data_IF_334882994189
#
_entry.id   IF_334882994189
#
_cell.length_a   1.000
_cell.length_b   1.000
_cell.length_c   1.000
_cell.angle_alpha   90.00
_cell.angle_beta   90.00
_cell.angle_gamma   90.00
#
_symmetry.space_group_name_H-M   'P 1'
#
loop_
_entity.id
_entity.type
_entity.pdbx_description
1 polymer ?
#
# COMPACT_ATOMS: atom_id res chain seq x y z
N UNK A 1 -26.08 -15.65 -25.82
CA UNK A 1 -24.59 -14.84 -25.92
C UNK A 1 -23.76 -15.43 -25.22
N UNK A 2 -23.00 -16.21 -25.80
CA UNK A 2 -21.63 -16.52 -24.97
C UNK A 2 -20.74 -15.28 -24.98
N UNK A 3 -20.62 -14.17 -23.60
CA UNK A 3 -19.20 -13.66 -23.51
C UNK A 3 -18.42 -14.42 -23.45
N UNK A 4 -17.10 -14.03 -23.87
CA UNK A 4 -15.89 -15.17 -23.66
C UNK A 4 -14.96 -14.20 -22.99
N UNK A 5 -14.42 -14.52 -22.07
CA UNK A 5 -13.34 -14.16 -20.57
C UNK A 5 -12.01 -14.28 -21.16
N UNK A 6 -11.86 -14.63 -22.27
CA UNK A 6 -10.31 -15.23 -22.18
C UNK A 6 -8.90 -13.96 -22.15
N UNK A 7 -9.63 -12.95 -22.38
CA UNK A 7 -8.20 -11.93 -21.75
C UNK A 7 -8.95 -10.82 -20.61
N UNK A 8 -9.63 -11.57 -19.51
CA UNK A 8 -10.65 -10.92 -18.38
C UNK A 8 -9.23 -11.41 -17.26
N UNK A 9 -8.67 -10.52 -16.29
CA UNK A 9 -7.97 -11.10 -15.57
C UNK A 9 -8.83 -10.86 -14.34
N UNK A 10 -9.31 -11.76 -13.62
CA UNK A 10 -10.08 -11.89 -12.06
C UNK A 10 -8.79 -12.08 -11.19
N UNK A 11 -8.70 -11.28 -10.19
CA UNK A 11 -7.90 -11.08 -8.69
C UNK A 11 -8.87 -10.37 -7.76
N UNK A 12 -7.60 -9.78 -6.79
CA UNK A 12 -7.97 -9.25 -5.67
C UNK A 12 -7.24 -8.49 -5.37
N UNK A 13 -7.67 -7.46 -4.44
CA UNK A 13 -6.86 -6.08 -4.16
C UNK A 13 -6.69 -5.99 -2.35
N UNK A 14 -5.99 -5.17 -2.05
CA UNK A 14 -5.91 -4.51 -0.82
C UNK A 14 -5.22 -3.34 -0.61
N UNK A 15 -5.28 -2.97 0.58
CA UNK A 15 -4.25 -2.08 0.79
C UNK A 15 -3.30 -2.04 2.30
N UNK A 16 -1.74 -1.91 2.13
CA UNK A 16 -0.97 -2.32 2.86
C UNK A 16 -1.26 -1.52 4.62
N UNK A 17 -2.16 -0.61 4.85
CA UNK A 17 -2.65 -0.27 6.19
C UNK A 17 -3.51 -0.99 6.34
N UNK A 18 -4.52 -1.57 5.38
CA UNK A 18 -5.82 -2.46 6.12
C UNK A 18 -5.09 -3.81 6.46
N UNK A 19 -4.21 -4.63 5.84
CA UNK A 19 -4.03 -5.86 5.98
C UNK A 19 -2.73 -6.34 6.76
N UNK A 20 -1.31 -5.50 6.56
CA UNK A 20 -0.35 -5.67 7.22
C UNK A 20 -0.19 -5.98 8.61
N UNK A 21 -0.47 -4.87 9.05
CA UNK A 21 -0.29 -4.35 10.62
C UNK A 21 1.77 -4.50 11.21
N UNK A 22 1.77 -4.11 12.69
CA UNK A 22 3.03 -3.62 13.29
C UNK A 22 3.25 -2.24 13.05
N UNK A 23 2.67 -1.86 11.74
CA UNK A 23 3.47 -0.28 12.03
C UNK A 23 2.44 0.83 12.76
N UNK A 24 3.30 1.89 13.58
CA UNK A 24 2.75 3.20 14.49
C UNK A 24 3.11 4.15 13.36
N UNK A 25 4.00 4.25 12.31
CA UNK A 25 4.52 5.56 11.70
C UNK A 25 3.98 6.38 10.75
N UNK A 26 2.38 5.87 10.54
CA UNK A 26 1.32 6.50 9.95
C UNK A 26 0.34 7.47 10.07
N UNK A 27 -0.14 8.45 9.65
CA UNK A 27 -1.07 9.18 10.31
C UNK A 27 -2.59 8.55 10.28
N UNK A 28 -2.57 7.03 9.77
CA UNK A 28 -3.79 6.53 10.02
C UNK A 28 -3.66 5.74 11.81
N UNK A 29 -2.64 5.20 12.05
CA UNK A 29 -2.62 5.04 13.83
C UNK A 29 -2.81 6.11 14.21
N UNK A 30 -1.85 7.53 14.04
CA UNK A 30 -1.80 8.54 14.88
C UNK A 30 -3.68 8.85 14.80
N UNK A 31 -4.36 8.97 14.01
CA UNK A 31 -5.50 9.64 13.41
C UNK A 31 -6.52 8.59 14.70
N UNK A 32 -6.36 7.12 14.29
CA UNK A 32 -7.09 6.15 15.51
C UNK A 32 -6.71 6.10 17.07
N UNK A 33 -5.77 6.71 17.54
CA UNK A 33 -5.62 7.18 18.71
C UNK A 33 -6.21 8.18 18.85
N UNK A 34 -7.05 8.77 18.61
CA UNK A 34 -8.13 9.90 18.93
C UNK A 34 -9.35 9.49 19.38
N UNK A 35 -10.17 9.42 20.62
CA UNK A 35 -11.19 8.81 20.45
C UNK A 35 -12.64 9.34 19.92
N UNK A 36 -13.14 8.58 19.46
CA UNK A 36 -14.05 8.58 18.52
C UNK A 36 -13.84 9.08 17.04
N UNK A 37 -12.79 8.88 16.57
CA UNK A 37 -12.52 8.79 15.11
C UNK A 37 -13.16 7.28 14.65
N UNK A 38 -12.43 6.52 14.94
CA UNK A 38 -12.73 4.94 14.96
C UNK A 38 -14.04 4.78 15.46
N UNK A 39 -15.20 4.08 14.83
CA UNK A 39 -16.73 3.83 15.52
C UNK A 39 -16.39 2.82 16.28
N UNK A 40 -15.67 1.76 15.97
CA UNK A 40 -15.15 0.58 17.14
C UNK A 40 -13.86 1.09 17.99
N UNK A 41 -13.35 2.06 18.02
CA UNK A 41 -11.74 2.26 18.61
C UNK A 41 -10.85 1.41 18.51
N UNK A 42 -10.83 0.48 17.41
CA UNK A 42 -9.96 -0.39 16.66
C UNK A 42 -8.35 0.68 15.78
N UNK A 43 -7.63 -0.10 15.96
CA UNK A 43 -6.42 0.74 15.18
C UNK A 43 -5.72 -0.27 14.11
N UNK A 44 -5.07 -0.20 13.31
CA UNK A 44 -4.49 -0.67 11.90
C UNK A 44 -3.32 -1.55 12.68
N UNK A 45 -2.97 -1.65 13.67
CA UNK A 45 -1.79 -1.99 14.64
C UNK A 45 -1.33 -3.53 13.81
N UNK A 46 -2.80 -3.96 14.39
CA UNK A 46 -2.76 -5.92 13.99
C UNK A 46 -3.41 -5.95 12.62
N UNK A 47 -4.15 -5.49 12.48
CA UNK A 47 -4.94 -5.75 10.89
C UNK A 47 -5.13 -7.65 10.53
N UNK A 48 -4.39 -7.84 9.64
CA UNK A 48 -4.88 -9.40 9.20
C UNK A 48 -2.95 -10.03 9.42
N UNK A 49 -2.39 -9.33 9.63
CA UNK A 49 -1.16 -9.74 10.19
C UNK A 49 -0.38 -10.05 8.65
N UNK A 50 -0.90 -9.59 7.86
CA UNK A 50 -0.32 -9.68 6.28
C UNK A 50 1.41 -9.31 6.10
N UNK A 51 1.70 -8.64 7.01
CA UNK A 51 3.14 -8.51 7.39
C UNK A 51 4.22 -9.27 7.60
N UNK A 52 3.56 -10.29 8.05
CA UNK A 52 4.42 -12.12 8.50
C UNK A 52 3.87 -12.72 7.91
N UNK A 53 2.39 -12.85 7.45
CA UNK A 53 2.19 -13.94 7.19
C UNK A 53 1.68 -13.82 5.18
N UNK A 54 2.13 -13.21 4.59
CA UNK A 54 2.33 -12.63 3.02
C UNK A 54 2.34 -14.14 2.17
N UNK A 55 3.37 -14.72 2.38
CA UNK A 55 3.74 -15.95 2.16
C UNK A 55 2.43 -16.99 1.79
N UNK A 56 1.89 -17.20 3.37
CA UNK A 56 0.62 -17.95 3.36
C UNK A 56 -0.41 -17.60 2.68
N UNK A 57 -0.44 -16.12 2.54
CA UNK A 57 -1.61 -15.01 1.92
C UNK A 57 -1.55 -15.18 -0.08
N UNK A 58 -0.23 -15.30 -0.19
CA UNK A 58 0.04 -15.64 -1.75
C UNK A 58 0.00 -17.50 -1.96
N UNK A 59 0.18 -18.29 -1.01
CA UNK A 59 -0.12 -19.76 -1.32
C UNK A 59 -2.08 -19.67 -1.78
N UNK A 60 -3.02 -18.99 -1.37
CA UNK A 60 -4.10 -18.73 -0.72
C UNK A 60 -4.59 -18.15 -2.14
N UNK A 61 -4.15 -17.08 -2.44
CA UNK A 61 -4.47 -16.18 -3.64
C UNK A 61 -4.21 -17.50 -4.98
N UNK A 62 -3.02 -18.50 -4.98
CA UNK A 62 -2.40 -19.25 -5.85
C UNK A 62 -3.60 -20.30 -5.84
N UNK A 63 -4.17 -20.65 -4.87
CA UNK A 63 -5.26 -21.97 -4.50
C UNK A 63 -6.99 -21.49 -4.96
N UNK A 64 -6.42 -20.59 -5.11
CA UNK A 64 -8.00 -19.84 -5.39
C UNK A 64 -8.14 -19.55 -6.84
N UNK A 65 -6.92 -19.68 -7.66
CA UNK A 65 -6.71 -19.36 -9.11
C UNK A 65 -6.93 -18.35 -9.33
N UNK A 66 -6.54 -16.94 -8.52
CA UNK A 66 -6.37 -16.05 -9.20
C UNK A 66 -4.95 -15.38 -10.03
N UNK A 67 -5.57 -14.83 -10.84
CA UNK A 67 -4.36 -14.04 -11.82
C UNK A 67 -4.56 -12.76 -11.92
N UNK A 68 -4.36 -12.17 -11.13
CA UNK A 68 -3.89 -10.81 -10.44
C UNK A 68 -4.23 -10.06 -9.30
N UNK A 69 -3.13 -9.71 -8.68
CA UNK A 69 -3.22 -9.11 -7.48
C UNK A 69 -2.59 -7.68 -6.95
N UNK A 70 -3.93 -6.80 -6.81
CA UNK A 70 -3.70 -5.24 -6.58
C UNK A 70 -2.99 -5.09 -5.07
N UNK A 71 -1.66 -4.65 -4.89
CA UNK A 71 -1.36 -4.46 -3.50
C UNK A 71 -0.86 -2.92 -3.49
N UNK A 72 -0.68 -2.57 -2.01
CA UNK A 72 -0.19 -1.08 -1.92
C UNK A 72 1.20 -1.15 -1.25
N UNK A 73 2.05 -0.54 -1.48
CA UNK A 73 3.24 0.17 -0.26
C UNK A 73 2.90 0.51 0.65
N UNK A 74 3.46 0.85 1.92
CA UNK A 74 3.10 1.74 3.14
C UNK A 74 4.74 2.99 2.98
N UNK A 75 4.19 4.09 2.81
CA UNK A 75 5.34 5.07 3.02
C UNK A 75 5.90 5.22 3.86
N UNK A 76 5.11 4.84 4.82
CA UNK A 76 5.80 5.02 6.34
C UNK A 76 7.12 4.18 6.90
N UNK A 77 6.80 2.99 6.17
CA UNK A 77 8.19 1.56 5.98
C UNK A 77 9.42 2.22 5.38
N UNK A 78 8.45 2.33 4.31
CA UNK A 78 9.65 2.71 3.52
C UNK A 78 10.79 4.01 3.34
N UNK A 79 10.25 4.84 4.50
CA UNK A 79 10.88 5.98 4.39
C UNK A 79 10.29 6.58 5.87
N UNK A 80 10.99 5.79 6.61
CA UNK A 80 10.60 6.03 8.23
C UNK A 80 10.71 7.57 9.06
N UNK A 81 11.71 8.44 8.19
CA UNK A 81 11.86 9.50 8.59
C UNK A 81 12.37 10.67 7.33
N UNK A 82 12.50 11.28 7.13
CA UNK A 82 12.45 12.27 5.80
C UNK A 82 13.94 12.37 5.36
N UNK A 83 13.74 11.22 4.12
CA UNK A 83 15.19 11.22 3.14
C UNK A 83 15.64 9.68 3.81
N UNK A 84 15.25 9.25 4.81
CA UNK A 84 15.61 8.03 5.57
C UNK A 84 15.15 6.72 5.03
N UNK A 85 15.58 6.30 3.53
CA UNK A 85 14.70 4.86 3.08
C UNK A 85 15.79 3.59 3.41
N UNK A 86 14.23 2.72 4.14
CA UNK A 86 14.68 1.53 4.51
C UNK A 86 14.72 0.66 3.30
N UNK A 87 15.70 0.32 2.84
CA UNK A 87 16.11 -1.00 2.19
C UNK A 87 15.50 -1.89 2.30
N UNK A 88 15.67 -2.68 3.84
CA UNK A 88 15.22 -3.59 4.20
C UNK A 88 13.94 -3.90 4.17
N UNK A 89 12.84 -2.86 4.32
CA UNK A 89 11.21 -2.69 4.14
C UNK A 89 11.03 -3.29 2.31
N UNK A 90 12.35 -2.14 1.46
CA UNK A 90 11.81 -2.58 0.39
C UNK A 90 12.35 -4.19 0.09
N UNK A 91 13.07 -4.18 0.37
CA UNK A 91 13.48 -5.88 0.33
C UNK A 91 12.39 -7.28 0.33
N UNK A 92 11.94 -7.04 1.01
CA UNK A 92 10.05 -7.66 1.69
C UNK A 92 9.76 -7.51 1.46
N UNK A 93 8.86 -6.13 0.06
CA UNK A 93 8.05 -5.86 -0.74
C UNK A 93 8.98 -6.55 -1.75
N UNK A 94 9.66 -6.39 -2.09
CA UNK A 94 10.60 -6.87 -3.34
C UNK A 94 10.39 -8.64 -3.44
N UNK A 95 10.56 -9.28 -2.55
CA UNK A 95 9.81 -10.58 -1.95
C UNK A 95 8.82 -11.02 -2.15
N UNK A 96 8.02 -10.31 -1.84
CA UNK A 96 6.54 -10.33 -1.51
C UNK A 96 5.63 -10.53 -3.26
N UNK A 97 6.27 -9.74 -3.61
CA UNK A 97 6.11 -9.21 -5.54
C UNK A 97 6.65 -10.58 -6.31
N UNK A 98 8.10 -11.13 -5.83
CA UNK A 98 8.53 -11.70 -6.52
C UNK A 98 7.78 -13.24 -6.45
N UNK A 99 7.20 -13.25 -5.34
CA UNK A 99 6.42 -15.04 -4.92
C UNK A 99 4.90 -14.84 -5.64
N UNK A 100 4.33 -13.37 -5.84
CA UNK A 100 3.29 -13.42 -6.54
C UNK A 100 3.00 -13.66 -7.68
N UNK A 101 3.93 -13.25 -8.91
CA UNK A 101 4.99 -13.37 -10.01
C UNK A 101 5.40 -14.96 -9.77
N UNK A 102 5.89 -15.76 -9.21
CA UNK A 102 6.30 -16.77 -9.26
C UNK A 102 5.02 -17.71 -8.71
N UNK A 103 3.92 -17.66 -8.51
CA UNK A 103 2.76 -17.96 -8.39
C UNK A 103 1.69 -18.02 -9.26
N UNK A 104 2.32 -16.99 -10.59
CA UNK A 104 1.65 -16.75 -11.68
C UNK A 104 0.96 -15.64 -11.26
N UNK A 105 0.82 -15.13 -10.49
CA UNK A 105 -0.22 -14.17 -10.01
C UNK A 105 0.32 -12.39 -11.12
N UNK A 106 -0.02 -12.10 -11.80
CA UNK A 106 0.15 -10.66 -12.33
C UNK A 106 0.33 -9.39 -10.78
N UNK A 107 1.34 -9.41 -11.00
CA UNK A 107 1.35 -7.91 -9.49
C UNK A 107 0.90 -6.48 -9.96
N UNK A 108 -0.02 -5.51 -9.53
CA UNK A 108 0.28 -4.53 -9.55
C UNK A 108 0.05 -3.53 -8.29
N UNK A 109 1.10 -2.62 -8.67
CA UNK A 109 1.29 -2.07 -7.38
C UNK A 109 0.46 -0.60 -6.96
N UNK A 110 0.04 -0.23 -5.92
CA UNK A 110 -0.68 1.74 -5.39
C UNK A 110 0.61 1.82 -5.15
N UNK A 111 1.06 3.31 -5.44
CA UNK A 111 1.85 3.90 -4.53
C UNK A 111 1.14 4.60 -3.42
N UNK A 112 0.19 4.92 -3.45
CA UNK A 112 -0.32 6.03 -2.38
C UNK A 112 -1.70 5.31 -1.96
N UNK A 113 -2.07 4.45 -1.12
CA UNK A 113 -3.61 4.59 -0.64
C UNK A 113 -3.70 5.18 0.75
N UNK A 114 -4.09 6.31 0.29
CA UNK A 114 -4.02 6.87 1.86
C UNK A 114 -3.04 7.21 3.49
N UNK A 115 -2.65 6.23 3.46
CA UNK A 115 -1.47 6.06 4.62
C UNK A 115 -0.20 7.01 3.93
N UNK A 116 0.12 7.36 4.60
CA UNK A 116 1.60 8.25 4.80
C UNK A 116 2.15 8.42 6.05
N UNK A 117 3.21 8.65 6.15
CA UNK A 117 4.36 8.61 7.01
C UNK A 117 3.82 9.98 8.30
N UNK A 118 3.58 9.97 9.25
CA UNK A 118 3.43 10.91 10.66
C UNK A 118 4.54 12.42 10.51
N UNK A 119 5.52 11.85 10.11
CA UNK A 119 6.21 13.26 9.85
C UNK A 119 5.95 14.16 8.23
N UNK A 120 5.44 13.39 7.25
CA UNK A 120 4.90 13.85 6.37
C UNK A 120 3.70 14.78 6.29
N UNK A 121 2.58 13.90 7.15
CA UNK A 121 1.50 14.99 7.70
C UNK A 121 1.81 16.24 8.94
N UNK A 122 3.31 15.65 9.89
CA UNK A 122 3.74 17.15 10.49
C UNK A 122 4.10 17.88 9.73
N UNK A 123 4.75 18.12 8.30
CA UNK A 123 4.97 19.00 7.34
C UNK A 123 3.76 19.95 6.86
N UNK A 124 2.61 19.03 7.07
CA UNK A 124 1.59 19.76 6.56
C UNK A 124 0.57 18.93 5.38
N UNK A 125 1.53 17.66 5.76
CA UNK A 125 0.89 16.75 4.76
C UNK A 125 0.56 16.91 3.07
N UNK A 126 -0.26 16.63 2.19
CA UNK A 126 -1.04 16.92 1.23
C UNK A 126 -1.00 18.44 0.09
N UNK A 127 -1.30 19.31 1.72
CA UNK A 127 -1.64 21.23 1.53
C UNK A 127 0.18 22.00 1.93
N UNK A 128 1.12 20.72 1.79
CA UNK A 128 2.17 21.77 2.12
C UNK A 128 2.51 21.35 0.62
N UNK A 129 3.84 22.83 0.47
CA UNK A 129 4.40 23.32 -0.98
C UNK A 129 5.08 22.06 -1.71
N UNK A 130 5.76 21.27 -0.57
CA UNK A 130 6.97 20.32 -0.97
C UNK A 130 6.54 18.81 -0.96
N UNK A 131 4.79 18.93 -0.67
CA UNK A 131 4.04 17.57 -1.33
C UNK A 131 4.31 16.49 -1.92
N UNK A 132 4.44 17.27 -2.91
CA UNK A 132 4.43 16.40 -4.73
C UNK A 132 5.91 15.73 -4.65
N UNK A 133 6.95 17.11 -4.31
CA UNK A 133 8.31 16.64 -4.56
C UNK A 133 8.88 15.29 -3.88
N UNK A 134 8.05 15.40 -2.40
CA UNK A 134 8.21 14.28 -1.22
C UNK A 134 8.17 12.33 -2.20
N UNK A 135 6.62 12.93 -2.18
CA UNK A 135 5.75 12.07 -3.14
C UNK A 135 6.59 11.32 -4.39
N UNK A 136 6.78 12.17 -5.40
CA UNK A 136 7.94 11.97 -6.67
C UNK A 136 9.44 10.66 -5.92
N UNK A 137 9.86 11.64 -4.67
CA UNK A 137 11.42 10.68 -4.29
C UNK A 137 10.60 9.44 -3.65
N UNK A 138 9.01 9.03 -3.22
CA UNK A 138 8.76 7.56 -3.15
C UNK A 138 8.67 7.05 -4.01
N UNK A 139 8.42 7.61 -5.19
CA UNK A 139 8.18 6.84 -6.26
C UNK A 139 9.38 6.26 -7.16
N UNK A 140 10.35 7.41 -7.24
CA UNK A 140 11.34 6.66 -7.65
C UNK A 140 11.97 5.98 -6.88
N UNK A 141 12.02 5.74 -5.75
CA UNK A 141 12.33 5.00 -4.68
C UNK A 141 11.99 3.36 -4.52
N UNK A 142 10.61 3.62 -4.32
CA UNK A 142 9.57 2.20 -5.33
C UNK A 142 9.67 1.68 -6.80
N UNK A 143 10.05 2.38 -7.48
CA UNK A 143 9.79 2.30 -8.78
C UNK A 143 11.52 1.63 -9.20
N UNK A 144 12.31 1.83 -8.57
CA UNK A 144 13.32 1.57 -8.98
C UNK A 144 13.71 -0.20 -8.20
N UNK A 145 12.83 0.02 -6.83
CA UNK A 145 13.29 -1.39 -6.66
C UNK A 145 12.15 -2.09 -6.69
N UNK A 146 11.24 -2.21 -7.56
CA UNK A 146 9.87 -3.28 -7.41
C UNK A 146 10.43 -2.98 -9.30
N UNK A 147 10.38 -1.92 -10.21
CA UNK A 147 9.86 -1.82 -11.34
C UNK A 147 10.12 -3.16 -12.40
N UNK A 148 11.29 -3.80 -12.16
CA UNK A 148 11.43 -5.40 -13.06
C UNK A 148 10.08 -6.73 -13.00
N UNK A 149 10.15 -5.98 -11.64
CA UNK A 149 8.32 -7.42 -11.39
C UNK A 149 7.67 -6.95 -11.96
N UNK A 150 6.82 -5.80 -11.38
CA UNK A 150 5.76 -5.15 -11.51
C UNK A 150 5.23 -5.21 -12.77
N UNK A 151 3.90 -5.04 -13.31
CA UNK A 151 3.44 -4.75 -14.26
C UNK A 151 2.74 -3.22 -14.89
N UNK A 152 1.40 -3.25 -13.79
CA UNK A 152 1.25 -1.84 -13.88
C UNK A 152 1.00 -1.32 -12.30
N UNK A 153 0.86 -0.01 -12.35
CA UNK A 153 1.13 1.07 -11.57
C UNK A 153 -0.46 2.20 -11.17
N UNK A 154 -0.74 1.97 -9.75
CA UNK A 154 -1.81 2.96 -9.60
C UNK A 154 -0.91 3.75 -8.69
N UNK A 155 -1.09 5.10 -8.90
CA UNK A 155 -0.20 6.32 -8.38
C UNK A 155 -0.81 6.64 -7.28
N UNK A 156 -2.16 7.42 -6.90
CA UNK A 156 -3.08 7.05 -5.91
C UNK A 156 -4.17 6.76 -6.35
N UNK A 157 -4.50 5.67 -5.19
CA UNK A 157 -5.94 5.52 -5.05
C UNK A 157 -6.71 6.55 -4.47
N UNK A 158 -7.93 6.46 -5.10
CA UNK A 158 -9.08 7.48 -4.71
C UNK A 158 -8.99 8.77 -4.14
N UNK A 159 -8.06 9.76 -5.24
CA UNK A 159 -7.54 11.41 -4.79
C UNK A 159 -8.73 12.09 -4.46
N UNK A 160 -9.91 11.69 -5.24
CA UNK A 160 -11.05 12.18 -4.65
C UNK A 160 -11.66 12.05 -3.17
N UNK A 161 -11.85 10.95 -2.96
CA UNK A 161 -12.39 10.45 -1.67
C UNK A 161 -10.96 10.89 -0.34
N UNK A 162 -9.97 11.04 -0.51
CA UNK A 162 -9.16 11.48 -0.37
C UNK A 162 -9.27 12.93 0.70
N UNK A 163 -8.79 13.84 -0.84
CA UNK A 163 -8.84 15.24 -0.80
C UNK A 163 -10.41 15.41 0.05
N UNK A 164 -11.13 15.04 -0.08
CA UNK A 164 -12.99 15.47 0.57
C UNK A 164 -13.09 15.24 1.40
N UNK A 165 -12.82 13.75 2.14
CA UNK A 165 -13.00 13.66 3.61
C UNK A 165 -12.15 13.84 4.52
N UNK A 166 -11.15 14.01 4.23
CA UNK A 166 -9.46 14.27 5.00
C UNK A 166 -9.47 15.92 5.09
N UNK A 167 -9.62 16.57 4.01
CA UNK A 167 -9.67 17.97 4.24
C UNK A 167 -11.00 19.16 3.84
N UNK A 168 -11.99 18.43 3.30
CA UNK A 168 -13.04 19.41 3.08
C UNK A 168 -14.47 19.29 4.29
N UNK A 169 -14.30 18.02 4.92
CA UNK A 169 -15.29 17.73 6.04
C UNK A 169 -14.73 17.35 7.24
#
# INVERSE_FOLDING_TARGET
MLFTTRDLLVGVATASLQIEGGDRNNNWYDWAQIPGTIADGSTPLRATDHWNRWREDTDLMASLGLQTYRMSVEWSRIEPRPGEVDRGVLDRYREEVAAVRAAGIVPLVTLHHFSHPSWFAGLGGWTAPHAVDRFLHLVDVVVDALGDLVTDWVTINEPNVYAVQAHLF
#
